data_IF_941194180828
#
_entry.id   IF_941194180828
#
_cell.length_a   1.000
_cell.length_b   1.000
_cell.length_c   1.000
_cell.angle_alpha   90.00
_cell.angle_beta   90.00
_cell.angle_gamma   90.00
#
_symmetry.space_group_name_H-M   'P 1'
#
loop_
_entity.id
_entity.type
_entity.pdbx_description
1 polymer ?
#
# COMPACT_ATOMS: atom_id res chain seq x y z
N UNK A 1 6.89 -0.33 29.88
CA UNK A 1 7.62 -0.04 28.24
C UNK A 1 7.69 -1.94 27.99
N UNK A 2 6.76 -2.06 27.11
CA UNK A 2 6.57 -3.43 25.80
C UNK A 2 7.38 -3.04 24.77
N UNK A 3 8.81 -3.98 24.34
CA UNK A 3 9.52 -3.81 23.50
C UNK A 3 9.61 -4.93 22.52
N UNK A 4 9.20 -4.98 21.72
CA UNK A 4 9.02 -6.23 20.54
C UNK A 4 10.06 -6.27 19.17
N UNK A 5 10.68 -7.15 18.60
CA UNK A 5 10.95 -6.94 17.27
C UNK A 5 10.10 -7.84 16.36
N UNK A 6 9.73 -7.48 14.92
CA UNK A 6 9.00 -8.01 14.15
C UNK A 6 10.21 -7.52 12.63
N UNK A 7 9.52 -8.55 11.75
CA UNK A 7 9.91 -7.83 10.32
C UNK A 7 9.04 -6.48 10.14
N UNK A 8 9.93 -5.97 8.76
CA UNK A 8 9.27 -4.61 8.39
C UNK A 8 7.85 -4.61 7.99
N UNK A 9 7.30 -3.63 8.67
CA UNK A 9 5.87 -3.57 8.10
C UNK A 9 6.12 -2.33 7.01
N UNK A 10 5.00 -2.60 5.73
CA UNK A 10 5.28 -1.77 4.60
C UNK A 10 3.74 -0.78 4.50
N UNK A 11 3.56 0.71 5.20
CA UNK A 11 2.18 0.97 4.84
C UNK A 11 2.39 1.81 3.30
N UNK A 12 1.32 1.34 3.15
CA UNK A 12 1.37 1.87 1.57
C UNK A 12 -0.17 2.35 1.04
N UNK A 13 -0.55 3.15 0.58
CA UNK A 13 -1.35 3.90 -0.24
C UNK A 13 -1.88 3.26 -1.25
N UNK A 14 -2.99 3.31 -1.74
CA UNK A 14 -3.08 2.69 -3.47
C UNK A 14 -4.75 3.80 -3.42
N UNK A 15 -4.11 4.88 -4.86
CA UNK A 15 -5.22 5.87 -4.78
C UNK A 15 -6.38 5.39 -6.03
N UNK A 16 -7.66 5.54 -5.38
CA UNK A 16 -8.36 5.21 -6.54
C UNK A 16 -8.52 6.45 -8.04
N UNK A 17 -8.82 6.27 -9.03
CA UNK A 17 -9.38 7.44 -10.01
C UNK A 17 -10.98 7.51 -9.76
N UNK A 18 -11.14 9.29 -10.41
CA UNK A 18 -12.49 9.23 -10.40
C UNK A 18 -13.36 8.35 -11.57
N UNK A 19 -14.26 7.73 -11.51
CA UNK A 19 -15.45 8.46 -10.36
C UNK A 19 -15.27 7.57 -8.80
N UNK A 20 -14.48 6.80 -8.29
CA UNK A 20 -14.88 5.95 -7.63
C UNK A 20 -14.54 7.01 -6.33
N UNK A 21 -15.17 6.38 -5.22
CA UNK A 21 -15.55 7.01 -4.54
C UNK A 21 -15.09 6.56 -2.83
N UNK A 22 -15.02 6.69 -1.87
CA UNK A 22 -14.63 6.79 -0.37
C UNK A 22 -15.39 5.17 0.20
N UNK A 23 -17.00 4.88 -0.87
CA UNK A 23 -17.23 3.86 -0.61
C UNK A 23 -16.67 2.75 -1.12
N UNK A 24 -16.17 2.82 -1.90
CA UNK A 24 -15.37 2.12 -3.21
C UNK A 24 -14.39 1.59 -2.28
N UNK A 25 -13.64 2.33 -1.87
CA UNK A 25 -12.24 2.23 -1.20
C UNK A 25 -12.75 1.78 -0.10
N UNK A 26 -13.61 1.56 0.92
CA UNK A 26 -14.07 1.04 2.33
C UNK A 26 -14.44 -0.75 1.82
N UNK A 27 -15.07 -0.57 0.39
CA UNK A 27 -15.47 -1.81 0.07
C UNK A 27 -14.49 -2.73 -0.09
N UNK A 28 -13.50 -2.48 -0.80
CA UNK A 28 -12.05 -2.77 -1.46
C UNK A 28 -11.26 -2.69 -0.49
N UNK A 29 -11.30 -2.16 0.53
CA UNK A 29 -10.48 -2.50 1.59
C UNK A 29 -11.00 -3.48 2.25
N UNK A 30 -12.01 -3.97 3.09
CA UNK A 30 -12.75 -4.87 3.74
C UNK A 30 -13.00 -6.24 2.82
N UNK A 31 -12.81 -5.97 1.62
CA UNK A 31 -12.38 -7.01 0.93
C UNK A 31 -11.07 -8.23 1.22
N UNK A 32 -10.05 -7.20 0.53
CA UNK A 32 -8.92 -7.43 0.40
C UNK A 32 -8.01 -7.11 1.90
N UNK A 33 -8.31 -7.03 3.48
CA UNK A 33 -7.68 -7.21 4.25
C UNK A 33 -8.18 -8.73 4.86
N UNK A 34 -6.83 -9.13 5.65
CA UNK A 34 -6.86 -10.41 5.61
C UNK A 34 -8.40 -10.68 7.02
N UNK A 35 -8.96 -11.98 6.63
CA UNK A 35 -10.01 -12.09 7.09
C UNK A 35 -11.42 -11.82 6.29
N UNK A 36 -11.36 -10.86 4.47
CA UNK A 36 -11.93 -10.54 4.15
C UNK A 36 -12.18 -11.44 2.66
N UNK A 37 -13.02 -11.41 1.80
CA UNK A 37 -13.88 -12.93 1.09
C UNK A 37 -12.70 -12.46 -0.20
N UNK A 38 -11.92 -11.68 -0.12
CA UNK A 38 -10.38 -11.56 -1.07
C UNK A 38 -9.02 -11.41 -0.30
N UNK A 39 -8.90 -11.46 1.20
CA UNK A 39 -8.15 -10.86 2.05
C UNK A 39 -6.95 -11.95 1.57
N UNK A 40 -5.63 -11.04 1.55
CA UNK A 40 -4.63 -11.18 1.69
C UNK A 40 -4.00 -11.81 2.53
N UNK A 41 -2.74 -12.44 3.00
CA UNK A 41 -1.94 -12.82 4.41
C UNK A 41 -1.46 -11.53 5.08
N UNK A 42 -1.51 -11.12 5.71
CA UNK A 42 -1.03 -10.04 6.57
C UNK A 42 -1.03 -9.00 5.82
N UNK A 43 -2.27 -8.41 5.39
CA UNK A 43 -2.80 -7.40 5.09
C UNK A 43 -4.10 -6.77 6.00
N UNK A 44 -3.88 -5.54 6.40
CA UNK A 44 -5.02 -4.84 7.05
C UNK A 44 -4.76 -3.45 5.88
N UNK A 45 -5.95 -3.02 5.88
CA UNK A 45 -6.47 -2.02 4.91
C UNK A 45 -7.95 -1.00 6.00
N UNK A 46 -8.15 0.00 5.33
CA UNK A 46 -8.96 0.82 5.48
C UNK A 46 -9.32 1.98 4.05
N UNK A 47 -10.47 1.86 4.08
CA UNK A 47 -10.98 2.68 2.68
C UNK A 47 -10.88 4.05 3.57
N UNK A 48 -10.25 5.17 2.77
CA UNK A 48 -10.38 6.58 3.45
C UNK A 48 -10.37 7.63 2.40
N UNK A 49 -10.59 8.94 2.50
CA UNK A 49 -10.92 9.81 1.40
C UNK A 49 -9.46 10.83 2.22
N UNK A 50 -9.16 11.46 1.30
CA UNK A 50 -8.32 12.98 1.40
C UNK A 50 -8.93 14.32 1.29
N UNK A 51 -9.68 14.66 2.43
CA UNK A 51 -10.27 16.08 1.99
C UNK A 51 -9.07 16.68 1.34
N UNK A 52 -8.04 17.12 1.46
CA UNK A 52 -6.87 18.07 1.08
C UNK A 52 -6.14 17.45 -0.13
N UNK A 53 -6.65 16.40 -0.50
CA UNK A 53 -6.67 16.06 -2.10
C UNK A 53 -7.58 15.88 -2.98
N UNK A 54 -8.26 17.18 -3.31
CA UNK A 54 -9.43 17.81 -4.05
C UNK A 54 -10.32 15.78 -3.40
N UNK A 55 -10.39 15.67 -2.22
CA UNK A 55 -11.43 14.01 -2.08
C UNK A 55 -11.04 12.82 -2.90
N UNK A 56 -9.82 12.57 -3.14
CA UNK A 56 -9.16 11.28 -3.71
C UNK A 56 -9.84 10.03 -2.67
N UNK A 57 -10.24 8.98 -3.10
CA UNK A 57 -10.68 7.87 -2.70
C UNK A 57 -9.08 6.95 -2.50
N UNK A 58 -8.95 6.38 -1.50
CA UNK A 58 -7.86 5.54 -0.83
C UNK A 58 -8.31 4.52 -0.70
N UNK A 59 -7.35 3.34 -0.79
CA UNK A 59 -7.32 2.03 0.11
C UNK A 59 -5.93 2.10 1.06
N UNK A 60 -6.01 2.47 1.73
CA UNK A 60 -4.73 2.56 3.02
C UNK A 60 -4.76 1.53 3.24
N UNK A 61 -2.95 1.01 3.20
CA UNK A 61 -2.73 -0.69 4.19
C UNK A 61 -1.57 -0.33 4.60
N UNK A 62 -1.40 -1.46 5.33
CA UNK A 62 -0.45 -1.54 6.18
C UNK A 62 0.13 -3.71 5.62
N UNK A 63 1.23 -3.85 5.07
CA UNK A 63 1.67 -5.30 4.97
C UNK A 63 2.50 -5.92 5.58
N UNK A 64 1.93 -6.30 6.10
CA UNK A 64 3.14 -7.35 7.52
C UNK A 64 4.39 -8.44 7.04
N UNK A 65 3.82 -8.96 5.68
CA UNK A 65 4.98 -9.48 5.30
C UNK A 65 5.12 -9.47 3.31
N UNK A 66 6.08 -8.27 3.19
CA UNK A 66 5.71 -7.93 1.81
C UNK A 66 6.89 -8.46 1.54
N UNK A 67 7.80 -9.69 1.64
CA UNK A 67 7.49 -11.20 0.87
C UNK A 67 6.66 -11.59 0.29
N UNK A 68 5.90 -12.62 1.32
CA UNK A 68 4.50 -13.13 1.00
C UNK A 68 3.41 -12.49 0.65
N UNK A 69 3.12 -11.41 -0.01
CA UNK A 69 2.49 -10.33 -0.29
C UNK A 69 3.71 -8.94 -0.92
N UNK A 70 3.98 -8.95 -2.00
CA UNK A 70 4.51 -7.85 -2.49
C UNK A 70 3.71 -6.71 -3.01
N UNK A 71 4.23 -5.23 -2.72
CA UNK A 71 3.06 -4.43 -3.25
C UNK A 71 2.74 -4.33 -4.35
N UNK A 72 3.30 -4.94 -5.09
CA UNK A 72 2.61 -5.06 -6.69
C UNK A 72 1.23 -6.21 -6.82
N UNK A 73 1.07 -7.24 -5.78
CA UNK A 73 0.12 -8.10 -5.65
C UNK A 73 -1.08 -7.45 -4.82
N UNK A 74 -0.96 -6.54 -4.07
CA UNK A 74 -2.13 -5.42 -3.17
C UNK A 74 -2.70 -4.35 -4.41
N UNK A 75 -1.47 -3.89 -4.89
CA UNK A 75 -1.94 -3.01 -6.22
C UNK A 75 -2.81 -3.68 -7.54
N UNK A 76 -2.62 -4.99 -7.89
CA UNK A 76 -3.40 -5.46 -9.23
C UNK A 76 -4.52 -6.11 -8.11
N UNK A 77 -4.72 -6.10 -7.14
CA UNK A 77 -5.94 -7.12 -6.44
C UNK A 77 -6.57 -6.00 -5.97
N UNK A 78 -6.36 -4.61 -6.08
CA UNK A 78 -6.84 -3.19 -5.88
C UNK A 78 -7.65 -2.75 -7.39
N UNK A 79 -6.67 -2.70 -8.09
CA UNK A 79 -7.14 -2.24 -9.72
C UNK A 79 -8.27 -3.64 -10.42
N UNK A 80 -8.18 -5.01 -9.70
CA UNK A 80 -10.01 -5.86 -9.89
C UNK A 80 -10.84 -4.83 -9.72
N UNK A 81 -11.09 -4.18 -8.94
CA UNK A 81 -12.25 -2.97 -8.42
C UNK A 81 -12.32 -2.03 -8.69
N UNK A 82 -11.28 -0.84 -9.35
CA UNK A 82 -11.48 0.52 -9.61
C UNK A 82 -9.92 0.65 -10.39
N UNK A 83 -10.19 1.40 -11.34
CA UNK A 83 -8.88 2.47 -11.75
C UNK A 83 -7.67 2.66 -10.75
N UNK A 84 -6.84 2.74 -11.04
CA UNK A 84 -5.40 2.98 -10.22
C UNK A 84 -4.74 5.03 -10.58
N UNK A 85 -5.12 6.08 -9.72
CA UNK A 85 -4.30 6.77 -9.87
C UNK A 85 -3.35 6.98 -9.46
N UNK A 86 -2.58 6.49 -8.32
CA UNK A 86 -1.15 6.07 -8.42
C UNK A 86 -0.83 5.74 -6.88
N UNK A 87 -0.18 5.39 -6.13
CA UNK A 87 0.14 4.91 -5.02
C UNK A 87 0.92 6.13 -4.42
N UNK A 88 1.32 5.80 -2.82
CA UNK A 88 1.89 6.29 -1.85
C UNK A 88 2.57 5.56 -0.71
N UNK A 89 3.67 5.65 -0.77
CA UNK A 89 4.78 4.77 0.33
C UNK A 89 4.34 5.76 1.64
N UNK A 90 4.26 4.99 2.43
CA UNK A 90 4.34 6.02 3.97
C UNK A 90 5.74 5.65 4.46
N UNK A 91 6.26 6.39 4.82
CA UNK A 91 8.05 5.84 5.64
C UNK A 91 8.61 5.25 4.49
N UNK A 92 9.83 4.42 4.94
CA UNK A 92 10.24 3.63 4.09
C UNK A 92 10.05 2.21 3.97
N UNK A 93 10.67 1.38 3.04
CA UNK A 93 10.14 0.00 2.51
C UNK A 93 11.47 -0.64 2.37
N UNK A 94 11.45 -1.59 2.72
CA UNK A 94 12.81 -2.71 2.14
C UNK A 94 12.62 -2.95 0.46
N UNK A 95 13.54 -2.52 -0.26
CA UNK A 95 13.74 -2.42 -1.54
C UNK A 95 12.79 -3.66 -2.16
N UNK A 96 13.62 -4.88 -1.63
CA UNK A 96 12.29 -6.19 -1.65
C UNK A 96 10.59 -6.14 -2.04
N UNK A 97 10.15 -5.35 -1.27
CA UNK A 97 8.68 -4.79 -0.95
C UNK A 97 8.30 -4.28 -2.32
N UNK A 98 8.78 -3.75 -3.68
CA UNK A 98 8.48 -3.29 -4.51
C UNK A 98 9.06 -4.09 -5.77
N UNK A 99 9.03 -5.83 -5.37
CA UNK A 99 9.64 -7.07 -6.19
C UNK A 99 8.31 -6.79 -7.25
N UNK A 100 8.41 -7.09 -8.53
CA UNK A 100 7.69 -7.40 -9.71
C UNK A 100 6.43 -5.79 -9.74
N UNK A 101 7.02 -4.31 -9.23
CA UNK A 101 5.71 -3.78 -9.13
C UNK A 101 5.94 -2.87 -10.47
N UNK A 102 4.54 -2.50 -11.24
CA UNK A 102 4.61 -2.46 -12.21
C UNK A 102 5.27 -0.79 -12.61
N UNK A 103 5.76 -0.71 -13.76
CA UNK A 103 6.88 0.62 -14.10
C UNK A 103 5.84 2.06 -14.27
N UNK A 104 4.40 1.35 -15.06
CA UNK A 104 3.95 2.62 -15.13
C UNK A 104 3.14 3.47 -14.16
N UNK A 105 2.73 2.45 -12.92
CA UNK A 105 1.72 2.88 -12.04
C UNK A 105 2.67 3.66 -10.79
N UNK A 106 2.09 5.23 -10.37
CA UNK A 106 3.43 6.29 -10.39
C UNK A 106 3.12 6.20 -8.71
N UNK A 107 4.25 6.26 -8.12
CA UNK A 107 4.47 6.05 -6.86
C UNK A 107 4.76 7.10 -5.65
N UNK A 108 4.45 7.86 -4.88
CA UNK A 108 5.04 9.25 -4.27
C UNK A 108 5.66 8.80 -3.22
N UNK A 109 6.62 9.11 -2.82
CA UNK A 109 7.43 9.07 -1.60
C UNK A 109 8.30 7.42 -1.46
N UNK A 110 9.10 7.08 -2.58
CA UNK A 110 9.43 6.06 -2.70
C UNK A 110 10.65 6.13 -2.32
N UNK A 111 10.68 5.50 -1.31
CA UNK A 111 12.16 5.43 -0.57
C UNK A 111 12.32 4.13 0.19
N UNK A 112 13.37 3.37 -0.33
CA UNK A 112 13.81 2.25 -0.02
C UNK A 112 15.04 2.44 1.72
N UNK A 113 14.66 1.06 2.38
CA UNK A 113 15.79 1.41 3.75
C UNK A 113 16.96 1.18 2.97
N UNK A 114 17.56 0.25 2.17
CA UNK A 114 18.73 0.00 1.80
C UNK A 114 19.62 1.35 0.83
N UNK A 115 18.05 2.03 0.89
CA UNK A 115 18.81 3.71 -0.76
C UNK A 115 19.30 4.69 0.80
N UNK A 116 18.43 4.70 1.69
CA UNK A 116 18.92 5.50 3.04
C UNK A 116 20.17 5.19 4.27
N UNK A 117 20.36 3.47 3.95
CA UNK A 117 21.52 3.51 4.64
C UNK A 117 22.84 3.49 3.60
N UNK A 118 22.52 3.57 2.73
CA UNK A 118 23.88 3.39 1.24
C UNK A 118 24.18 4.69 1.81
N UNK A 119 23.13 5.53 1.47
CA UNK A 119 23.45 7.47 2.26
C UNK A 119 24.18 7.52 3.43
N UNK A 120 24.40 6.73 3.76
CA UNK A 120 24.90 7.29 5.58
C UNK A 120 26.09 6.45 5.96
N UNK A 121 26.18 5.61 5.08
CA UNK A 121 27.86 5.14 4.85
C UNK A 121 28.76 5.53 3.22
N UNK A 122 28.06 6.64 2.85
CA UNK A 122 28.86 7.25 2.27
C UNK A 122 29.31 9.09 2.22
#
# INVERSE_FOLDING_TARGET
VLVGARPPLVAFNVELAPPATVTDARRIAAALREGGPEGLPGVRALGLQLPARAGIAQVSANVEDHRAVPLATLVAAVARHAAIAGCELVGVAPRAAFAGFPGDVPVRNRRTVEDALDALTS
#
